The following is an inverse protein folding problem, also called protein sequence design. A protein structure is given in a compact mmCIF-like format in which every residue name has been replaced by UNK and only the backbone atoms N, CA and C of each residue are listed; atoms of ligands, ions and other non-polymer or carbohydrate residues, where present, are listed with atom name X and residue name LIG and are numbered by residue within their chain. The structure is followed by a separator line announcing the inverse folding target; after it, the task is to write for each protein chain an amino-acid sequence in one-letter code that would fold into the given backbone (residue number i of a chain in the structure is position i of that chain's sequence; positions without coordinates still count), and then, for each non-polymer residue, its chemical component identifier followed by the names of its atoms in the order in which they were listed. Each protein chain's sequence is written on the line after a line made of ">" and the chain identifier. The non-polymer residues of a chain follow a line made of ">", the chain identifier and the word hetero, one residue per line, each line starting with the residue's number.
data_IF_603656047978
#
_entry.id   IF_603656047978
#
_cell.length_a   1.000
_cell.length_b   1.000
_cell.length_c   1.000
_cell.angle_alpha   90.00
_cell.angle_beta   90.00
_cell.angle_gamma   90.00
#
_symmetry.space_group_name_H-M   'P 1'
#
loop_
_entity.id
_entity.type
_entity.pdbx_description
1 polymer ?
#
# COMPACT_ATOMS: atom_id res chain seq x y z
N UNK A 1 19.34 34.75 -38.31
CA UNK A 1 18.86 33.81 -37.11
C UNK A 1 18.26 34.89 -36.00
N UNK A 2 16.77 34.96 -35.59
CA UNK A 2 15.72 35.69 -35.19
C UNK A 2 16.48 35.38 -33.12
N UNK A 3 16.48 36.07 -32.58
CA UNK A 3 16.64 35.67 -31.34
C UNK A 3 15.60 35.64 -30.44
N UNK A 4 14.64 34.54 -30.14
CA UNK A 4 13.65 34.47 -29.46
C UNK A 4 13.78 35.00 -27.98
N UNK A 5 12.95 35.88 -27.86
CA UNK A 5 12.68 36.21 -26.62
C UNK A 5 12.37 35.53 -25.46
N UNK A 6 12.90 34.83 -24.55
CA UNK A 6 11.75 33.85 -24.13
C UNK A 6 11.89 34.65 -22.76
N UNK A 7 9.94 34.71 -22.37
CA UNK A 7 9.44 35.86 -21.39
C UNK A 7 9.56 34.39 -20.59
N UNK A 8 10.50 34.34 -19.47
CA UNK A 8 10.18 33.87 -18.58
C UNK A 8 9.08 33.93 -17.62
N UNK A 9 7.97 33.54 -17.90
CA UNK A 9 6.76 33.99 -16.66
C UNK A 9 7.44 33.42 -15.41
N UNK A 10 7.26 34.62 -14.39
CA UNK A 10 8.38 34.82 -13.04
C UNK A 10 6.93 34.07 -12.36
N UNK A 11 6.26 32.69 -11.90
CA UNK A 11 5.38 32.68 -11.44
C UNK A 11 6.16 32.08 -10.25
N UNK A 12 6.10 32.60 -9.07
CA UNK A 12 6.76 31.97 -7.83
C UNK A 12 5.55 31.40 -7.40
N UNK A 13 6.08 30.39 -6.40
CA UNK A 13 5.37 29.64 -5.38
C UNK A 13 5.35 29.50 -4.00
N UNK A 14 4.56 28.96 -3.44
CA UNK A 14 5.03 29.33 -1.98
C UNK A 14 4.99 28.22 -1.37
N UNK A 15 4.85 26.76 -2.09
CA UNK A 15 5.56 25.46 -1.68
C UNK A 15 5.91 24.89 -3.08
N UNK A 16 7.03 23.93 -2.57
CA UNK A 16 7.28 23.05 -3.63
C UNK A 16 7.01 21.66 -2.74
N UNK A 17 6.16 20.35 -3.60
CA UNK A 17 6.24 19.23 -3.18
C UNK A 17 6.64 18.75 -4.21
N UNK A 18 7.60 17.44 -3.76
CA UNK A 18 8.61 16.45 -4.25
C UNK A 18 8.21 15.35 -4.09
N UNK A 19 7.14 14.83 -5.24
CA UNK A 19 6.47 13.27 -5.21
C UNK A 19 4.96 13.75 -4.86
N UNK A 20 4.59 13.02 -6.09
CA UNK A 20 2.73 13.03 -6.04
C UNK A 20 1.88 12.09 -5.32
N UNK A 21 2.54 11.35 -4.84
CA UNK A 21 2.02 9.93 -3.24
C UNK A 21 1.20 10.70 -2.99
N UNK A 22 0.30 9.69 -2.24
CA UNK A 22 -0.94 10.33 -1.31
C UNK A 22 -0.55 11.59 -0.27
N UNK A 23 0.84 11.08 0.37
CA UNK A 23 1.45 12.28 1.09
C UNK A 23 1.48 13.42 0.56
N UNK A 24 2.05 13.65 -0.63
CA UNK A 24 2.73 14.88 -1.14
C UNK A 24 1.32 15.50 -1.65
N UNK A 25 -0.10 14.74 -2.40
CA UNK A 25 -0.88 15.19 -2.62
C UNK A 25 -1.97 15.50 -1.56
N UNK A 26 -2.05 15.21 -0.36
CA UNK A 26 -2.67 15.25 0.37
C UNK A 26 -2.32 16.97 0.95
N UNK A 27 -0.66 17.05 1.26
CA UNK A 27 -0.06 18.42 1.19
C UNK A 27 -0.45 19.59 0.88
N UNK A 28 -0.45 18.96 -0.52
CA UNK A 28 -0.15 20.32 -1.64
C UNK A 28 -2.07 20.58 -1.55
N UNK A 29 -2.67 20.19 -1.94
CA UNK A 29 -4.39 19.80 -1.44
C UNK A 29 -4.28 20.84 -0.19
N UNK A 30 -3.94 20.40 0.72
CA UNK A 30 -4.48 21.09 1.91
C UNK A 30 -3.62 22.03 2.39
N UNK A 31 -2.87 22.84 1.76
CA UNK A 31 -1.80 23.84 1.60
C UNK A 31 -2.18 24.87 0.93
N UNK A 32 -3.01 24.20 -0.82
CA UNK A 32 -3.69 25.32 -1.54
C UNK A 32 -5.33 25.46 -0.72
N UNK A 33 -6.22 24.63 -0.50
CA UNK A 33 -7.32 25.10 -0.22
C UNK A 33 -7.35 25.54 1.06
N UNK A 34 -6.75 25.33 2.20
CA UNK A 34 -6.60 25.84 3.58
C UNK A 34 -6.11 27.15 3.89
N UNK A 35 -5.09 27.00 3.02
CA UNK A 35 -3.92 28.51 3.51
C UNK A 35 -4.02 29.22 2.01
N UNK A 36 -4.36 28.96 0.83
CA UNK A 36 -4.18 29.46 0.12
C UNK A 36 -3.17 29.95 -0.83
N UNK A 37 -2.42 28.62 -0.71
CA UNK A 37 -0.93 28.83 -1.27
C UNK A 37 -0.87 28.50 -2.60
N UNK A 38 -0.08 28.91 -3.50
CA UNK A 38 0.68 28.29 -4.70
C UNK A 38 1.65 27.34 -4.86
N UNK A 39 1.21 26.03 -4.42
CA UNK A 39 1.79 24.72 -4.60
C UNK A 39 2.24 24.57 -5.89
N UNK A 40 3.71 23.93 -5.97
CA UNK A 40 4.38 23.07 -7.11
C UNK A 40 4.53 22.00 -7.19
N UNK A 41 3.63 21.02 -7.66
CA UNK A 41 4.23 19.78 -7.44
C UNK A 41 5.36 19.04 -8.52
N UNK A 42 6.13 18.47 -7.99
CA UNK A 42 7.48 17.31 -8.69
C UNK A 42 7.15 16.02 -8.73
N UNK A 43 6.90 15.66 -9.60
CA UNK A 43 7.10 14.22 -10.02
C UNK A 43 7.82 13.28 -10.80
N UNK A 44 8.48 12.42 -10.39
CA UNK A 44 9.71 11.73 -11.10
C UNK A 44 9.11 10.80 -12.58
N UNK A 45 7.79 10.25 -11.87
CA UNK A 45 6.94 8.88 -12.95
C UNK A 45 6.32 9.71 -13.58
N UNK A 46 6.26 9.56 -15.05
CA UNK A 46 4.99 9.70 -15.90
C UNK A 46 3.49 9.84 -15.25
N UNK A 47 3.18 9.34 -13.70
CA UNK A 47 2.61 9.38 -13.45
C UNK A 47 2.04 10.01 -12.33
N UNK A 48 0.64 10.12 -11.64
CA UNK A 48 0.39 10.57 -10.44
C UNK A 48 -0.20 9.36 -9.19
N UNK A 49 -0.18 9.70 -8.47
CA UNK A 49 -0.51 8.59 -7.15
C UNK A 49 0.55 7.50 -6.41
N UNK A 50 1.40 7.70 -7.06
CA UNK A 50 2.96 7.18 -6.28
C UNK A 50 2.58 5.21 -6.37
N UNK A 51 2.94 4.95 -5.73
CA UNK A 51 3.14 3.70 -5.34
C UNK A 51 1.65 3.24 -5.15
N UNK A 52 0.13 3.84 -4.98
CA UNK A 52 -1.38 3.33 -5.04
C UNK A 52 -1.53 3.53 -6.60
N UNK A 53 -0.81 3.99 -7.34
CA UNK A 53 -0.88 4.07 -9.16
C UNK A 53 -1.48 2.65 -9.71
N UNK A 54 -2.76 3.20 -10.37
CA UNK A 54 -3.39 1.64 -10.93
C UNK A 54 -3.29 2.20 -12.46
N UNK A 55 -3.85 1.27 -13.37
CA UNK A 55 -4.90 1.59 -14.26
C UNK A 55 -5.30 0.72 -15.26
N UNK A 56 -6.13 0.87 -15.84
CA UNK A 56 -7.03 -0.84 -17.19
C UNK A 56 -6.19 -0.95 -17.88
N UNK A 57 -5.74 -2.38 -17.94
CA UNK A 57 -5.29 -2.65 -19.26
C UNK A 57 -5.86 -2.79 -20.10
N UNK A 58 -5.53 -1.90 -21.40
CA UNK A 58 -6.41 -1.55 -22.56
C UNK A 58 -6.56 -2.38 -23.37
N UNK A 59 -6.67 -4.12 -23.67
CA UNK A 59 -7.18 -5.31 -23.82
C UNK A 59 -8.69 -5.42 -23.62
N UNK A 60 -8.02 -5.67 -21.93
CA UNK A 60 -9.23 -6.19 -21.16
C UNK A 60 -10.37 -5.56 -20.48
N UNK A 61 -9.71 -4.25 -19.91
CA UNK A 61 -10.07 -3.02 -18.93
C UNK A 61 -9.69 -3.89 -17.47
N UNK A 62 -9.29 -5.09 -17.29
CA UNK A 62 -8.87 -5.07 -16.31
C UNK A 62 -8.14 -4.24 -15.18
N UNK A 63 -8.06 -3.89 -14.07
CA UNK A 63 -7.54 -2.95 -13.25
C UNK A 63 -6.32 -3.38 -12.75
N UNK A 64 -5.01 -3.22 -12.99
CA UNK A 64 -3.75 -3.36 -12.96
C UNK A 64 -3.49 -2.72 -11.84
N UNK A 65 -2.68 -2.62 -10.94
CA UNK A 65 -1.55 -2.45 -9.68
C UNK A 65 -0.52 -2.29 -10.05
N UNK A 66 0.39 -1.48 -10.51
CA UNK A 66 1.87 -1.29 -11.20
C UNK A 66 2.82 -1.54 -9.77
N UNK A 67 2.31 -1.55 -8.74
CA UNK A 67 3.57 -1.64 -8.12
C UNK A 67 2.96 -2.39 -6.75
N UNK A 68 2.15 -3.36 -6.81
CA UNK A 68 1.40 -4.12 -5.70
C UNK A 68 0.41 -3.69 -5.67
N UNK A 69 -0.58 -4.75 -5.00
CA UNK A 69 -1.95 -4.30 -3.95
C UNK A 69 -2.16 -3.37 -3.39
N UNK A 70 -2.79 -2.19 -3.85
CA UNK A 70 -2.79 -1.07 -3.06
C UNK A 70 -4.73 -1.09 -2.41
N UNK A 71 -5.09 -1.43 -1.16
CA UNK A 71 -6.48 -1.60 -0.83
C UNK A 71 -6.28 -0.05 0.56
N UNK A 72 -7.15 0.47 0.24
CA UNK A 72 -7.11 1.07 1.25
C UNK A 72 -8.41 0.87 2.41
N UNK A 73 -7.91 1.30 3.74
CA UNK A 73 -9.01 1.13 4.74
C UNK A 73 -8.63 2.21 5.56
N UNK A 74 -9.58 2.39 6.69
CA UNK A 74 -9.34 3.61 7.48
C UNK A 74 -10.94 2.90 8.74
N UNK A 75 -10.58 2.92 9.97
CA UNK A 75 -11.03 3.16 10.73
C UNK A 75 -11.67 5.04 10.98
N UNK A 76 -10.65 5.57 11.14
CA UNK A 76 -10.61 7.08 11.34
C UNK A 76 -11.50 7.83 10.23
N UNK A 77 -12.82 8.51 10.89
CA UNK A 77 -13.96 9.27 10.24
C UNK A 77 -13.43 10.21 9.41
N UNK A 78 -12.14 11.54 9.89
CA UNK A 78 -11.95 12.32 9.92
C UNK A 78 -10.85 11.79 8.29
N UNK A 79 -10.17 10.63 8.55
CA UNK A 79 -9.33 10.14 7.08
C UNK A 79 -10.57 9.99 5.99
N UNK A 80 -11.63 9.04 6.10
CA UNK A 80 -12.59 8.95 5.55
C UNK A 80 -13.26 9.86 4.61
N UNK A 81 -14.04 10.65 5.36
CA UNK A 81 -15.01 11.86 5.34
C UNK A 81 -13.83 12.87 4.57
N UNK A 82 -12.25 13.12 4.28
CA UNK A 82 -11.46 13.58 3.23
C UNK A 82 -11.25 12.83 2.23
N UNK A 83 -11.07 11.65 2.75
CA UNK A 83 -11.04 11.15 0.78
C UNK A 83 -11.58 10.47 0.21
N UNK A 84 -13.04 10.72 0.80
CA UNK A 84 -14.60 10.33 -0.14
C UNK A 84 -15.42 11.73 -0.29
N UNK A 85 -14.26 12.75 -0.22
CA UNK A 85 -14.40 13.79 -1.57
C UNK A 85 -14.08 13.68 -2.68
N UNK A 86 -12.83 13.20 -3.20
CA UNK A 86 -11.95 13.27 -4.19
C UNK A 86 -12.55 11.41 -4.95
N UNK A 87 -12.70 10.97 -4.07
CA UNK A 87 -13.41 8.99 -5.10
C UNK A 87 -14.59 8.39 -4.46
N UNK A 88 -14.77 7.56 -5.13
CA UNK A 88 -15.97 6.65 -4.36
C UNK A 88 -15.01 5.45 -4.50
N UNK A 89 -14.93 4.78 -3.40
CA UNK A 89 -14.65 3.32 -2.80
C UNK A 89 -15.47 2.22 -3.57
N UNK A 90 -14.80 1.35 -3.98
CA UNK A 90 -15.97 -0.26 -4.06
C UNK A 90 -15.93 -1.08 -3.04
N UNK A 91 -17.08 -1.76 -2.56
CA UNK A 91 -17.54 -2.82 -1.55
C UNK A 91 -16.55 -4.02 -1.56
N UNK A 92 -15.10 -3.46 -2.39
CA UNK A 92 -14.18 -4.97 -2.57
C UNK A 92 -13.99 -5.23 -1.13
N UNK A 93 -13.54 -6.65 -0.73
CA UNK A 93 -13.11 -7.36 0.30
C UNK A 93 -12.02 -7.84 -0.42
N UNK A 94 -11.09 -7.75 0.69
CA UNK A 94 -9.33 -8.40 0.07
C UNK A 94 -9.71 -9.71 0.38
N UNK A 95 -9.54 -10.90 0.24
CA UNK A 95 -9.19 -12.20 0.62
C UNK A 95 -7.71 -12.62 0.07
N UNK A 96 -6.58 -13.42 1.11
CA UNK A 96 -5.94 -13.43 0.39
C UNK A 96 -5.42 -15.22 1.10
N UNK A 97 -5.08 -16.12 0.12
CA UNK A 97 -4.81 -17.14 0.11
C UNK A 97 -3.51 -18.13 -0.28
N UNK A 98 -3.23 -18.54 0.59
CA UNK A 98 -1.49 -19.28 0.36
C UNK A 98 -1.78 -20.42 -0.58
N UNK A 99 -1.39 -21.11 -1.28
CA UNK A 99 -1.23 -22.30 -1.86
C UNK A 99 0.08 -23.22 -1.65
N UNK A 100 -0.28 -24.74 -0.89
CA UNK A 100 0.55 -25.42 -0.28
C UNK A 100 0.00 -26.52 -0.83
N UNK A 101 1.29 -27.80 -1.55
CA UNK A 101 0.74 -28.54 -1.91
C UNK A 101 -1.05 -29.32 -2.90
N UNK A 102 -1.10 -28.02 -3.40
CA UNK A 102 -1.87 -28.22 -4.09
C UNK A 102 -3.26 -27.51 -3.25
N UNK A 103 -3.08 -27.50 -2.53
CA UNK A 103 -4.71 -26.70 -1.47
C UNK A 103 -4.06 -25.50 -0.99
N UNK A 104 -5.25 -24.86 -0.95
CA UNK A 104 -5.77 -23.48 -1.14
C UNK A 104 -5.65 -23.24 0.96
N UNK A 105 -5.17 -22.47 1.33
CA UNK A 105 -5.06 -22.15 2.93
C UNK A 105 -5.37 -20.53 2.78
N UNK A 106 -6.49 -20.38 3.84
CA UNK A 106 -7.06 -18.85 3.67
C UNK A 106 -6.07 -18.17 4.82
N UNK A 107 -5.57 -16.57 4.25
CA UNK A 107 -4.80 -16.05 5.06
C UNK A 107 -5.33 -14.81 5.51
N UNK A 108 -4.86 -14.08 6.56
CA UNK A 108 -4.05 -14.08 7.12
C UNK A 108 -3.89 -15.14 8.05
N UNK A 109 -2.71 -16.10 8.74
CA UNK A 109 -2.78 -16.76 9.75
C UNK A 109 -3.50 -16.52 11.04
N UNK A 110 -3.83 -17.64 11.37
CA UNK A 110 -4.66 -17.59 12.43
C UNK A 110 -4.85 -18.96 12.56
N UNK A 111 -5.65 -19.65 14.19
CA UNK A 111 -6.10 -20.70 14.71
C UNK A 111 -6.76 -21.57 13.30
N UNK A 112 -8.08 -21.05 12.72
CA UNK A 112 -8.77 -21.79 11.64
C UNK A 112 -7.62 -22.44 10.20
N UNK A 113 -6.42 -21.63 9.92
CA UNK A 113 -5.50 -21.78 9.38
C UNK A 113 -4.88 -23.03 9.81
N UNK A 114 -4.25 -22.68 11.33
CA UNK A 114 -2.91 -24.04 11.90
C UNK A 114 -4.15 -24.91 12.02
N UNK A 115 -4.89 -25.07 12.73
CA UNK A 115 -6.21 -26.43 12.54
C UNK A 115 -6.46 -27.07 11.25
N UNK A 116 -6.71 -26.30 10.21
CA UNK A 116 -7.09 -26.62 8.51
C UNK A 116 -5.27 -27.46 8.11
N UNK A 117 -4.00 -27.01 8.54
CA UNK A 117 -2.95 -26.92 8.32
C UNK A 117 -2.31 -28.29 8.49
N UNK A 118 -1.99 -28.60 9.91
CA UNK A 118 -2.18 -29.48 10.37
C UNK A 118 -3.14 -30.85 10.73
N UNK A 119 -4.56 -30.44 10.18
CA UNK A 119 -5.33 -31.57 10.17
C UNK A 119 -6.21 -31.88 11.46
N UNK A 120 -6.03 -30.80 12.51
CA UNK A 120 -6.16 -30.88 13.87
C UNK A 120 -6.87 -29.90 14.21
N UNK A 121 -7.86 -30.23 15.41
CA UNK A 121 -8.38 -28.73 16.14
C UNK A 121 -7.70 -28.60 17.32
N UNK A 122 -7.21 -27.12 16.82
CA UNK A 122 -6.12 -27.43 18.33
C UNK A 122 -7.47 -25.76 19.29
N UNK A 123 -6.78 -25.62 20.60
CA UNK A 123 -7.09 -24.47 20.96
C UNK A 123 -6.47 -23.81 20.99
N UNK A 124 -6.49 -22.57 21.19
CA UNK A 124 -5.93 -21.36 21.50
C UNK A 124 -4.36 -21.76 22.03
N UNK A 125 -4.21 -22.17 23.07
CA UNK A 125 -3.13 -22.46 23.62
C UNK A 125 -2.21 -23.26 23.10
N UNK A 126 -2.98 -24.15 22.80
CA UNK A 126 -2.09 -25.55 22.21
C UNK A 126 -1.43 -24.95 20.80
N UNK A 127 -2.35 -24.28 19.90
CA UNK A 127 -1.46 -23.73 18.74
C UNK A 127 -0.27 -22.78 18.95
N UNK A 128 -0.52 -22.05 20.24
CA UNK A 128 0.81 -21.04 20.72
C UNK A 128 1.68 -22.32 21.01
N UNK A 129 1.68 -23.30 21.96
CA UNK A 129 2.29 -24.27 21.84
C UNK A 129 3.43 -24.93 21.07
N UNK A 130 2.35 -24.93 19.81
CA UNK A 130 2.91 -25.74 18.83
C UNK A 130 3.86 -24.74 17.84
N UNK A 131 3.37 -23.80 17.82
CA UNK A 131 4.23 -22.83 16.96
C UNK A 131 5.47 -22.34 17.73
N UNK A 132 5.30 -22.36 19.01
CA UNK A 132 6.68 -22.21 20.12
C UNK A 132 7.29 -23.28 19.94
N UNK A 133 7.16 -24.52 19.84
CA UNK A 133 7.99 -25.66 19.67
C UNK A 133 8.77 -25.30 18.37
N UNK A 134 7.88 -25.36 17.32
CA UNK A 134 8.44 -25.41 15.99
C UNK A 134 9.27 -24.25 15.86
N UNK A 135 9.68 -22.83 16.47
CA UNK A 135 10.01 -21.69 16.19
C UNK A 135 11.48 -22.19 17.28
N UNK A 136 11.18 -23.26 17.98
CA UNK A 136 12.50 -23.03 19.18
C UNK A 136 13.49 -24.29 18.15
N UNK A 137 13.29 -24.57 17.34
CA UNK A 137 14.13 -25.59 16.87
C UNK A 137 15.04 -24.16 15.22
N UNK A 138 14.88 -23.08 15.50
CA UNK A 138 15.51 -22.25 14.61
C UNK A 138 16.27 -21.18 15.84
N UNK A 139 17.22 -21.33 15.39
CA UNK A 139 18.27 -20.02 16.32
C UNK A 139 18.06 -18.77 15.57
N UNK A 140 17.27 -17.41 15.76
CA UNK A 140 17.16 -16.37 15.41
C UNK A 140 17.76 -15.53 15.40
N UNK A 141 18.82 -15.80 17.11
CA UNK A 141 19.54 -14.70 17.53
C UNK A 141 20.78 -14.54 16.65
N UNK A 142 21.56 -15.36 15.85
CA UNK A 142 22.90 -14.79 15.38
C UNK A 142 22.48 -14.78 13.86
N UNK A 143 20.97 -14.31 13.34
CA UNK A 143 20.62 -14.39 11.89
C UNK A 143 21.75 -13.37 11.44
N UNK A 144 22.02 -13.72 10.15
CA UNK A 144 22.95 -12.61 9.50
C UNK A 144 21.93 -12.20 8.22
N UNK A 145 21.08 -12.57 7.80
CA UNK A 145 20.13 -12.17 6.78
C UNK A 145 19.21 -11.85 7.29
N UNK A 146 18.40 -11.64 6.49
CA UNK A 146 16.87 -11.38 6.23
C UNK A 146 16.11 -12.92 5.96
N UNK A 147 16.59 -13.72 5.18
CA UNK A 147 16.10 -15.48 5.26
C UNK A 147 16.07 -15.68 6.85
N UNK A 148 17.31 -16.18 7.07
CA UNK A 148 17.57 -16.61 8.71
C UNK A 148 16.79 -15.99 9.64
N UNK A 149 16.48 -14.82 9.80
CA UNK A 149 15.56 -14.52 10.36
C UNK A 149 13.99 -14.34 10.27
N UNK A 150 13.76 -14.92 9.42
CA UNK A 150 12.05 -14.81 8.61
C UNK A 150 11.63 -16.23 8.69
N UNK A 151 12.51 -17.23 8.93
CA UNK A 151 12.02 -18.55 9.39
C UNK A 151 11.71 -18.83 11.46
#
# INVERSE_FOLDING_TARGET
>A
MRKGVYIMSTQSYDLIVVGSGFFGLTIAERAASQLGKRVLIIEKRSHIGGNAFSQPEPETGIEVHQYGAHLFHTSNERVWNYVTQFTKFTDYQHRVFAMHDGKAYQFPMGLGLICEFFGKYYSPDEARALIKEQASEVNTEDATNLEEKAI
#
